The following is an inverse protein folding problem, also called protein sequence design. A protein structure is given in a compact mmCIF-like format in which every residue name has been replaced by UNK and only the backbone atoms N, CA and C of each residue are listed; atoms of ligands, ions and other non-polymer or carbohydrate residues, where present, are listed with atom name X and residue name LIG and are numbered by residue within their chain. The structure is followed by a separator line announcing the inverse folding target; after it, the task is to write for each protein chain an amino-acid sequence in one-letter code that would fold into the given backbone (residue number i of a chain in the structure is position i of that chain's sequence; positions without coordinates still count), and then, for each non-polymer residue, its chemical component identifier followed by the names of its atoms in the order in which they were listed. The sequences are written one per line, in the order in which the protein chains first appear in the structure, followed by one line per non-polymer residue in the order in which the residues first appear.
data_IF_493261412030
#
_entry.id   IF_493261412030
#
_cell.length_a   1.000
_cell.length_b   1.000
_cell.length_c   1.000
_cell.angle_alpha   90.00
_cell.angle_beta   90.00
_cell.angle_gamma   90.00
#
_symmetry.space_group_name_H-M   'P 1'
#
loop_
_entity.id
_entity.type
_entity.pdbx_description
1 polymer ?
#
# COMPACT_ATOMS: atom_id res chain seq x y z
N UNK A 1 -1.66 -12.04 25.63
CA UNK A 1 0.09 -12.91 25.98
C UNK A 1 0.86 -12.86 24.17
N UNK A 2 -0.14 -13.63 23.30
CA UNK A 2 0.46 -13.60 22.01
C UNK A 2 0.45 -12.70 21.39
N UNK A 3 -0.60 -12.24 21.36
CA UNK A 3 -0.94 -10.70 20.37
C UNK A 3 -0.31 -9.69 20.90
N UNK A 4 0.09 -9.66 22.45
CA UNK A 4 0.92 -8.66 22.47
C UNK A 4 2.23 -8.70 22.26
N UNK A 5 3.06 -10.02 22.12
CA UNK A 5 4.44 -10.38 22.08
C UNK A 5 4.17 -10.23 20.42
N UNK A 6 3.67 -10.32 20.13
CA UNK A 6 3.58 -10.21 18.52
C UNK A 6 3.90 -9.13 18.39
N UNK A 7 3.16 -8.04 18.46
CA UNK A 7 3.31 -6.45 18.47
C UNK A 7 4.28 -6.32 18.97
N UNK A 8 4.48 -6.39 20.05
CA UNK A 8 6.34 -6.28 20.73
C UNK A 8 7.50 -6.80 20.06
N UNK A 9 7.38 -7.90 19.20
CA UNK A 9 8.12 -8.60 18.09
C UNK A 9 8.50 -8.00 17.07
N UNK A 10 7.40 -7.85 16.36
CA UNK A 10 7.43 -7.24 15.02
C UNK A 10 7.20 -5.88 14.96
N UNK A 11 6.88 -4.78 16.49
CA UNK A 11 7.05 -3.37 16.14
C UNK A 11 8.82 -3.14 16.73
N UNK A 12 9.35 -4.13 17.06
CA UNK A 12 10.89 -4.25 17.26
C UNK A 12 11.97 -4.33 16.05
N UNK A 13 11.12 -4.68 14.76
CA UNK A 13 11.87 -5.04 13.62
C UNK A 13 11.15 -3.76 12.98
N UNK A 14 10.32 -3.13 12.82
CA UNK A 14 9.70 -1.77 11.87
C UNK A 14 9.72 -0.81 12.59
N UNK A 15 10.27 -0.64 13.52
CA UNK A 15 11.26 1.16 13.57
C UNK A 15 11.67 1.88 12.95
N UNK A 16 11.42 2.07 11.78
CA UNK A 16 11.75 3.11 10.99
C UNK A 16 12.04 4.11 12.36
N UNK A 17 13.33 4.65 12.70
CA UNK A 17 12.88 5.76 13.44
C UNK A 17 12.28 7.13 12.58
N UNK A 18 11.61 8.00 13.22
CA UNK A 18 10.46 9.28 12.50
C UNK A 18 12.15 10.25 12.27
N UNK A 19 12.74 9.77 11.71
CA UNK A 19 14.08 10.05 10.77
C UNK A 19 13.43 10.64 9.92
N UNK A 20 13.20 11.95 9.62
CA UNK A 20 12.55 12.73 8.55
C UNK A 20 13.31 12.10 7.10
N UNK A 21 12.83 10.86 6.74
CA UNK A 21 12.73 10.63 5.54
C UNK A 21 13.15 11.16 4.42
N UNK A 22 13.67 12.28 4.24
CA UNK A 22 13.83 12.90 3.06
C UNK A 22 14.40 11.75 2.21
N UNK A 23 13.16 11.21 1.37
CA UNK A 23 13.35 10.00 0.23
C UNK A 23 14.06 11.32 -0.62
N UNK A 24 15.83 10.66 -0.99
CA UNK A 24 15.86 11.53 -1.79
C UNK A 24 15.43 11.08 -3.06
N UNK A 25 15.21 12.56 -3.91
CA UNK A 25 14.58 12.65 -4.71
C UNK A 25 15.06 12.19 -5.99
N UNK A 26 14.64 10.53 -6.40
CA UNK A 26 14.54 9.89 -7.19
C UNK A 26 13.19 10.66 -7.65
N UNK A 27 13.60 12.25 -8.70
CA UNK A 27 12.68 12.63 -9.52
C UNK A 27 12.26 11.53 -11.25
N UNK A 28 11.26 10.62 -9.99
CA UNK A 28 10.37 9.83 -11.06
C UNK A 28 9.71 11.01 -11.76
N UNK A 29 10.31 11.06 -12.87
CA UNK A 29 9.30 12.15 -14.11
C UNK A 29 8.94 13.19 -13.71
N UNK A 30 8.99 14.72 -13.20
CA UNK A 30 8.21 16.15 -12.78
C UNK A 30 7.17 15.67 -13.52
N UNK A 31 6.65 15.31 -14.48
CA UNK A 31 5.02 15.19 -15.16
C UNK A 31 4.32 13.73 -15.74
N UNK A 32 2.67 13.99 -15.05
CA UNK A 32 2.28 13.48 -15.74
C UNK A 32 1.07 13.08 -13.68
N UNK A 33 1.09 14.18 -13.43
CA UNK A 33 -0.48 14.27 -13.66
C UNK A 33 -1.93 13.04 -12.81
N UNK A 34 -1.66 13.05 -11.62
CA UNK A 34 -2.98 11.64 -10.98
C UNK A 34 -3.85 12.61 -11.61
N UNK A 35 -4.80 11.90 -12.65
CA UNK A 35 -5.87 12.45 -13.75
C UNK A 35 -7.11 11.81 -12.67
N UNK A 36 -8.40 11.79 -12.68
CA UNK A 36 -9.37 11.53 -12.61
C UNK A 36 -9.66 9.97 -13.41
N UNK A 37 -8.98 9.47 -14.66
CA UNK A 37 -8.92 8.48 -15.13
C UNK A 37 -8.00 7.41 -14.71
N UNK A 38 -6.62 7.96 -14.19
CA UNK A 38 -6.37 7.30 -13.64
C UNK A 38 -6.42 6.58 -12.09
N UNK A 39 -7.59 7.25 -11.56
CA UNK A 39 -8.57 6.81 -10.39
C UNK A 39 -9.37 6.01 -11.06
N UNK A 40 -10.22 5.79 -11.61
CA UNK A 40 -11.19 5.23 -12.22
C UNK A 40 -10.75 3.57 -12.77
N UNK A 41 -9.42 4.05 -13.49
CA UNK A 41 -8.55 2.47 -13.90
C UNK A 41 -8.10 1.73 -12.48
N UNK A 42 -7.50 2.43 -11.57
CA UNK A 42 -6.90 1.96 -10.37
C UNK A 42 -8.08 1.36 -9.47
N UNK A 43 -9.05 1.84 -9.70
CA UNK A 43 -10.67 1.30 -8.96
C UNK A 43 -11.14 -0.27 -9.58
N UNK A 44 -11.13 0.03 -10.90
CA UNK A 44 -11.66 -1.23 -11.96
C UNK A 44 -10.61 -2.26 -11.26
N UNK A 45 -9.56 -2.11 -11.25
CA UNK A 45 -8.40 -3.12 -10.70
C UNK A 45 -8.52 -3.61 -9.70
N UNK A 46 -9.21 -2.85 -9.19
CA UNK A 46 -9.02 -3.17 -7.81
C UNK A 46 -10.10 -4.85 -7.47
N UNK A 47 -9.17 -5.71 -6.33
CA UNK A 47 -10.08 -7.05 -5.84
C UNK A 47 -11.64 -6.46 -5.04
N UNK A 48 -12.64 -7.30 -4.94
CA UNK A 48 -13.21 -7.27 -3.89
C UNK A 48 -13.18 -8.33 -2.92
N UNK A 49 -13.79 -8.65 -2.06
CA UNK A 49 -14.14 -9.33 -1.00
C UNK A 49 -12.73 -9.25 0.34
N UNK A 50 -12.10 -8.19 -0.28
CA UNK A 50 -10.68 -8.06 0.70
C UNK A 50 -11.18 -7.41 2.32
N UNK A 51 -10.58 -7.54 3.38
CA UNK A 51 -10.43 -6.98 4.23
C UNK A 51 -9.82 -5.49 4.56
N UNK A 52 -10.83 -5.07 5.29
CA UNK A 52 -10.43 -3.44 5.50
C UNK A 52 -9.16 -3.56 6.29
N UNK A 53 -8.77 -2.62 5.79
CA UNK A 53 -7.72 -1.84 7.08
C UNK A 53 -7.41 -1.24 8.02
N UNK A 54 -7.02 -0.72 8.67
CA UNK A 54 -7.19 0.40 9.94
C UNK A 54 -8.16 1.31 9.91
N UNK A 55 -8.07 1.87 9.08
CA UNK A 55 -9.44 3.02 8.66
C UNK A 55 -10.77 2.34 8.61
N UNK A 56 -10.72 0.88 8.57
CA UNK A 56 -11.98 0.05 7.91
C UNK A 56 -13.08 -0.01 7.25
N UNK A 57 -12.49 0.82 6.10
CA UNK A 57 -13.18 0.93 4.88
C UNK A 57 -12.72 -0.22 4.05
N UNK A 58 -13.83 -0.71 3.25
CA UNK A 58 -13.74 -1.72 2.19
C UNK A 58 -13.54 -1.49 1.16
N UNK A 59 -12.72 -2.19 0.26
CA UNK A 59 -12.42 -2.33 -1.25
C UNK A 59 -14.25 -2.10 -2.11
N UNK A 60 -15.11 -2.33 -1.34
CA UNK A 60 -16.33 -2.42 -2.22
C UNK A 60 -17.24 -0.97 -1.74
N UNK A 61 -16.53 -0.02 -1.07
CA UNK A 61 -17.02 1.34 -0.90
C UNK A 61 -16.64 2.04 -1.91
N UNK A 62 -15.47 1.96 -1.78
CA UNK A 62 -14.59 2.63 -3.32
C UNK A 62 -15.33 2.12 -4.58
N UNK A 63 -15.29 1.14 -4.63
CA UNK A 63 -15.41 0.95 -6.39
C UNK A 63 -16.83 1.16 -6.68
N UNK A 64 -17.78 0.79 -5.81
CA UNK A 64 -19.43 0.70 -5.93
C UNK A 64 -19.93 2.73 -5.43
N UNK A 65 -18.90 3.23 -4.93
CA UNK A 65 -19.50 4.36 -4.31
C UNK A 65 -19.31 5.91 -5.45
N UNK A 66 -19.56 5.44 -6.58
CA UNK A 66 -20.03 6.50 -7.69
C UNK A 66 -18.75 7.22 -7.33
N UNK A 67 -19.32 8.73 -8.53
CA UNK A 67 -18.51 9.47 -9.31
C UNK A 67 -18.18 10.15 -7.82
N UNK A 68 -19.19 10.39 -6.68
CA UNK A 68 -18.85 11.40 -5.19
C UNK A 68 -17.74 10.49 -4.74
N UNK A 69 -17.57 9.30 -4.46
CA UNK A 69 -16.21 8.91 -4.05
C UNK A 69 -15.23 9.23 -4.97
N UNK A 70 -15.20 8.31 -6.02
CA UNK A 70 -14.42 9.20 -7.11
C UNK A 70 -13.69 10.20 -7.18
N UNK A 71 -14.59 11.51 -7.04
CA UNK A 71 -13.69 12.85 -7.09
C UNK A 71 -13.27 12.98 -5.70
N UNK A 72 -13.86 12.47 -4.51
CA UNK A 72 -12.99 12.31 -3.09
C UNK A 72 -11.84 11.66 -2.92
N UNK A 73 -11.66 10.96 -3.87
CA UNK A 73 -9.96 10.03 -4.25
C UNK A 73 -9.16 10.93 -4.76
N UNK A 74 -10.24 11.07 -5.87
CA UNK A 74 -8.85 12.08 -6.92
C UNK A 74 -8.36 13.49 -5.77
N UNK A 75 -8.77 14.03 -5.06
CA UNK A 75 -8.81 15.34 -4.37
C UNK A 75 -7.82 15.10 -3.61
N UNK A 76 -8.09 13.88 -2.92
CA UNK A 76 -6.75 13.63 -1.46
C UNK A 76 -5.73 12.69 -2.28
N UNK A 77 -5.71 12.16 -3.27
CA UNK A 77 -4.57 11.92 -4.26
C UNK A 77 -3.63 13.29 -4.77
N UNK A 78 -4.36 13.52 -5.24
CA UNK A 78 -4.20 15.28 -5.82
C UNK A 78 -3.17 15.80 -4.68
N UNK A 79 -4.14 16.32 -4.08
CA UNK A 79 -3.40 16.98 -2.74
C UNK A 79 -2.11 16.40 -1.87
N UNK A 80 -2.47 15.05 -1.91
CA UNK A 80 -1.00 14.02 -1.63
C UNK A 80 0.27 14.05 -2.56
N UNK A 81 -0.52 14.42 -4.13
CA UNK A 81 0.99 14.86 -4.97
C UNK A 81 1.65 15.67 -4.49
N UNK A 82 0.86 16.78 -4.42
CA UNK A 82 1.32 18.48 -4.26
C UNK A 82 1.89 19.08 -3.27
N UNK A 83 1.48 18.24 -1.87
CA UNK A 83 1.73 18.33 -0.67
C UNK A 83 3.21 17.34 -0.63
N UNK A 84 3.52 16.18 -1.01
CA UNK A 84 4.54 15.29 -1.20
C UNK A 84 4.32 14.82 0.16
N UNK A 85 2.75 14.59 0.77
CA UNK A 85 2.44 13.89 1.98
C UNK A 85 1.69 13.39 2.31
N UNK A 86 1.69 12.32 2.85
CA UNK A 86 0.70 11.38 2.83
C UNK A 86 0.27 11.42 4.51
N UNK A 87 -1.00 11.47 4.56
CA UNK A 87 -1.31 11.58 6.85
C UNK A 87 -0.86 10.54 6.58
N UNK A 88 -0.91 10.42 8.18
CA UNK A 88 -0.34 9.35 8.36
C UNK A 88 -1.09 8.26 8.72
N UNK A 89 -2.34 8.16 8.68
CA UNK A 89 -3.75 7.08 8.99
C UNK A 89 -3.48 5.93 7.30
N UNK A 90 -2.84 6.58 6.40
CA UNK A 90 -2.82 6.22 5.01
C UNK A 90 -1.90 5.06 4.78
N UNK A 91 -0.77 4.93 5.96
CA UNK A 91 0.40 4.07 5.64
C UNK A 91 0.03 3.21 7.32
N UNK A 92 -0.81 3.43 7.78
CA UNK A 92 -1.07 2.83 8.98
C UNK A 92 -1.26 1.68 8.19
N UNK A 93 -1.06 0.06 9.02
CA UNK A 93 -1.34 -0.85 8.85
C UNK A 93 -1.94 -1.93 9.64
N UNK A 94 -2.65 -2.71 9.82
CA UNK A 94 -3.19 -3.89 11.05
C UNK A 94 -1.98 -5.13 10.77
N UNK A 95 -1.06 -5.47 11.81
CA UNK A 95 -0.31 -6.34 11.77
C UNK A 95 -0.90 -7.62 12.26
N UNK A 96 -1.40 -8.78 11.57
CA UNK A 96 -1.75 -9.69 11.47
C UNK A 96 -1.08 -10.94 11.77
N UNK A 97 -0.54 -11.86 12.50
CA UNK A 97 0.31 -13.11 12.32
C UNK A 97 -0.37 -14.64 11.31
N UNK A 98 0.23 -15.04 10.56
CA UNK A 98 -0.78 -16.10 10.36
C UNK A 98 0.21 -17.30 10.18
N UNK A 99 -0.08 -18.02 10.23
CA UNK A 99 0.28 -19.08 11.26
C UNK A 99 0.87 -20.36 9.93
N UNK A 100 2.49 -20.63 9.66
CA UNK A 100 3.09 -21.07 8.73
C UNK A 100 2.86 -22.24 8.68
N UNK A 101 1.74 -23.03 9.35
CA UNK A 101 1.14 -24.72 9.35
C UNK A 101 2.74 -25.25 9.88
N UNK A 102 3.32 -25.22 10.30
CA UNK A 102 4.84 -26.05 10.71
C UNK A 102 5.34 -25.34 12.02
N UNK A 103 5.69 -26.81 13.02
CA UNK A 103 6.09 -26.68 14.18
C UNK A 103 4.61 -25.90 15.04
N UNK A 104 4.94 -25.86 16.52
CA UNK A 104 4.49 -25.61 17.33
C UNK A 104 3.39 -24.21 17.08
N UNK A 105 2.37 -24.24 17.36
CA UNK A 105 1.74 -23.05 17.60
C UNK A 105 1.73 -22.14 18.61
N UNK A 106 2.90 -22.41 19.43
CA UNK A 106 3.20 -21.42 21.35
C UNK A 106 4.47 -20.54 20.25
N UNK A 107 5.23 -20.67 19.55
CA UNK A 107 6.14 -20.13 18.78
C UNK A 107 6.16 -18.86 18.22
N UNK A 108 6.42 -17.78 18.24
CA UNK A 108 6.33 -16.76 17.24
C UNK A 108 6.87 -16.90 15.85
N UNK A 109 7.66 -17.52 15.63
CA UNK A 109 8.57 -17.58 14.59
C UNK A 109 8.00 -18.57 13.58
N UNK A 110 6.87 -19.06 14.09
CA UNK A 110 6.07 -20.12 12.98
C UNK A 110 5.17 -19.28 12.25
N UNK A 111 4.76 -18.00 12.73
CA UNK A 111 4.08 -17.33 12.08
C UNK A 111 4.75 -16.32 10.86
N UNK A 112 4.69 -15.70 9.87
CA UNK A 112 4.44 -14.70 9.40
C UNK A 112 3.31 -13.01 9.36
N UNK A 113 3.98 -12.48 9.53
CA UNK A 113 3.36 -11.33 9.41
C UNK A 113 2.70 -10.39 8.28
N UNK A 114 1.38 -10.35 8.00
CA UNK A 114 0.33 -9.90 7.31
C UNK A 114 0.25 -8.47 7.47
N UNK A 115 0.57 -7.35 6.36
CA UNK A 115 0.35 -6.39 7.13
C UNK A 115 -1.21 -5.87 6.33
N UNK A 116 -2.38 -5.59 7.02
CA UNK A 116 -3.51 -4.93 6.40
C UNK A 116 -3.45 -3.81 6.15
N UNK A 117 -2.91 -3.55 4.92
CA UNK A 117 -3.02 -1.43 4.50
C UNK A 117 -4.17 -0.82 4.44
N UNK A 118 -4.31 0.13 4.46
CA UNK A 118 -5.44 1.10 4.01
C UNK A 118 -6.16 0.88 2.72
N UNK A 119 -7.02 1.01 2.52
CA UNK A 119 -7.34 0.24 1.13
C UNK A 119 -7.27 1.44 0.37
N UNK A 120 -7.65 2.67 1.00
CA UNK A 120 -7.33 4.02 -0.32
C UNK A 120 -5.84 4.04 -0.04
N UNK A 121 -4.74 3.82 0.65
CA UNK A 121 -3.13 3.62 0.67
C UNK A 121 -2.92 2.97 -0.18
N UNK A 122 -3.69 1.76 -0.57
CA UNK A 122 -3.41 0.64 -1.89
C UNK A 122 -3.85 0.82 -3.12
N UNK A 123 -4.78 1.67 -3.15
CA UNK A 123 -5.23 2.46 -4.45
C UNK A 123 -4.48 3.24 -5.07
N UNK A 124 -4.14 4.57 -4.14
CA UNK A 124 -2.84 5.52 -4.22
C UNK A 124 -1.21 4.91 -4.42
N UNK A 125 -1.21 3.66 -4.19
CA UNK A 125 0.13 3.03 -4.44
C UNK A 125 -0.05 2.38 -5.85
N UNK A 126 -1.27 1.85 -6.20
CA UNK A 126 -1.32 1.42 -7.53
C UNK A 126 -1.26 2.26 -8.35
N UNK A 127 -1.55 3.66 -8.38
CA UNK A 127 -1.46 4.84 -9.73
C UNK A 127 -0.21 4.88 -9.35
N UNK A 128 1.07 5.10 -8.46
CA UNK A 128 2.17 5.11 -8.42
C UNK A 128 2.83 3.80 -8.82
N UNK A 129 2.61 2.77 -8.69
CA UNK A 129 3.30 1.29 -9.19
C UNK A 129 3.03 1.09 -10.86
N UNK A 130 2.20 1.77 -10.83
CA UNK A 130 1.80 1.62 -12.74
C UNK A 130 2.84 2.95 -13.43
N UNK A 131 3.03 4.00 -12.57
CA UNK A 131 4.02 5.31 -12.91
C UNK A 131 5.43 4.55 -13.02
N UNK A 132 5.92 3.87 -12.08
CA UNK A 132 7.11 3.09 -11.91
C UNK A 132 7.57 2.39 -12.71
N UNK A 133 6.83 1.49 -13.20
CA UNK A 133 6.54 0.23 -14.27
C UNK A 133 6.71 0.95 -15.78
N UNK A 134 5.97 1.48 -16.22
CA UNK A 134 6.52 2.46 -16.99
C UNK A 134 7.23 3.38 -17.37
N UNK A 135 8.40 3.47 -16.09
CA UNK A 135 9.81 4.40 -16.25
C UNK A 135 10.68 3.74 -16.40
N UNK A 136 10.75 2.18 -15.89
CA UNK A 136 11.78 1.49 -15.68
C UNK A 136 11.58 -0.42 -16.43
N UNK A 137 10.03 -0.18 -17.25
CA UNK A 137 10.17 -1.68 -18.09
C UNK A 137 11.00 -1.77 -19.25
N UNK A 138 12.26 -0.55 -19.67
CA UNK A 138 13.23 -0.45 -20.57
C UNK A 138 14.34 -0.45 -19.86
N UNK A 139 14.49 -0.31 -18.40
CA UNK A 139 15.59 -0.41 -17.80
C UNK A 139 16.31 -0.93 -16.82
N UNK A 140 14.97 -2.43 -16.99
CA UNK A 140 15.63 -3.61 -16.14
C UNK A 140 15.99 -4.98 -16.58
N UNK A 141 17.08 -5.67 -16.12
CA UNK A 141 17.94 -6.40 -16.31
C UNK A 141 17.21 -7.49 -16.66
N UNK A 142 17.60 -8.44 -18.01
CA UNK A 142 17.05 -9.54 -18.24
C UNK A 142 17.10 -10.62 -17.17
N UNK A 143 17.80 -10.57 -16.60
CA UNK A 143 17.89 -11.63 -15.46
C UNK A 143 17.14 -11.47 -14.43
N UNK A 144 15.79 -10.38 -14.16
CA UNK A 144 15.25 -9.65 -12.94
C UNK A 144 14.08 -10.27 -13.95
N UNK A 145 13.50 -11.53 -12.83
CA UNK A 145 12.08 -12.68 -12.99
C UNK A 145 11.12 -11.89 -12.02
N UNK A 146 11.42 -11.89 -11.08
CA UNK A 146 10.48 -11.17 -10.17
C UNK A 146 9.40 -9.94 -9.94
N UNK A 147 8.66 -9.45 -9.88
CA UNK A 147 7.85 -8.41 -10.04
C UNK A 147 7.44 -8.11 -10.95
N UNK A 148 7.87 -8.55 -12.20
CA UNK A 148 7.63 -8.16 -13.51
C UNK A 148 6.02 -8.18 -13.56
N UNK A 149 5.50 -7.09 -14.82
CA UNK A 149 4.10 -7.66 -15.48
C UNK A 149 4.45 -8.60 -16.38
N UNK A 150 3.82 -9.86 -15.97
CA UNK A 150 4.09 -10.76 -16.97
C UNK A 150 2.98 -10.77 -18.53
#
# INVERSE_FOLDING_TARGET
MLEELFRKWFAREDTVPDDNVTATAYVIGAENEITMDKIVIALKHMKDGKTAGYVKVSPEILMRGGGMVTSLLYQLSHKCSNSRRLSSDRYKAIIVPLYKKKGSWQVCTNYRPINLLSVVGKLYAKIIIERVVKETENKIWDIQRGFLKE
#
